data_IF_074214851757
#
_entry.id   IF_074214851757
#
_cell.length_a   1.000
_cell.length_b   1.000
_cell.length_c   1.000
_cell.angle_alpha   90.00
_cell.angle_beta   90.00
_cell.angle_gamma   90.00
#
_symmetry.space_group_name_H-M   'P 1'
#
loop_
_entity.id
_entity.type
_entity.pdbx_description
1 polymer ?
#
# COMPACT_ATOMS: atom_id res chain seq x y z
N UNK A 1 -14.57 -20.24 9.89
CA UNK A 1 -13.98 -21.10 10.73
C UNK A 1 -13.41 -20.80 11.98
N UNK A 2 -13.87 -21.17 13.15
CA UNK A 2 -13.45 -20.82 14.46
C UNK A 2 -11.41 -21.55 14.55
N UNK A 3 -11.00 -20.78 15.87
CA UNK A 3 -10.09 -21.23 16.51
C UNK A 3 -10.29 -23.11 16.15
N UNK A 4 -11.03 -23.47 17.08
CA UNK A 4 -10.55 -24.86 17.71
C UNK A 4 -11.21 -25.75 16.32
N UNK A 5 -12.11 -25.46 15.91
CA UNK A 5 -12.43 -25.72 14.18
C UNK A 5 -10.76 -26.24 13.26
N UNK A 6 -10.34 -25.40 13.19
CA UNK A 6 -9.47 -24.95 12.31
C UNK A 6 -7.64 -25.88 12.91
N UNK A 7 -7.85 -26.18 14.38
CA UNK A 7 -7.04 -26.93 14.97
C UNK A 7 -7.26 -28.64 15.07
N UNK A 8 -8.58 -28.83 14.85
CA UNK A 8 -8.55 -30.28 14.81
C UNK A 8 -8.56 -30.40 13.57
N UNK A 9 -9.24 -29.81 12.38
CA UNK A 9 -8.77 -29.99 11.03
C UNK A 9 -7.71 -30.39 10.39
N UNK A 10 -6.44 -29.12 10.94
CA UNK A 10 -4.73 -29.02 10.86
C UNK A 10 -4.17 -30.31 11.59
N UNK A 11 -4.90 -31.11 12.52
CA UNK A 11 -4.51 -32.73 13.74
C UNK A 11 -4.81 -33.18 12.44
N UNK A 12 -5.48 -33.38 11.44
CA UNK A 12 -5.71 -34.41 10.67
C UNK A 12 -4.51 -34.36 9.74
N UNK A 13 -3.77 -33.80 9.29
CA UNK A 13 -2.74 -33.68 8.17
C UNK A 13 -1.31 -33.68 9.28
N UNK A 14 -1.42 -34.17 10.71
CA UNK A 14 0.12 -33.80 10.93
C UNK A 14 1.13 -35.27 10.49
N UNK A 15 0.90 -36.15 10.02
CA UNK A 15 1.23 -37.28 9.87
C UNK A 15 1.68 -37.13 7.89
N UNK A 16 1.10 -36.14 7.39
CA UNK A 16 1.28 -36.20 5.78
C UNK A 16 2.50 -34.63 5.89
N UNK A 17 2.00 -33.30 6.99
CA UNK A 17 2.89 -32.41 6.60
C UNK A 17 4.63 -32.72 7.29
N UNK A 18 5.75 -32.14 7.16
CA UNK A 18 6.91 -31.80 7.85
C UNK A 18 6.66 -31.60 9.17
N UNK A 19 7.08 -31.21 10.26
CA UNK A 19 7.32 -30.87 11.31
C UNK A 19 6.99 -29.54 11.07
N UNK A 20 8.07 -28.83 10.12
CA UNK A 20 8.22 -27.15 10.37
C UNK A 20 7.39 -26.61 9.93
N UNK A 21 6.67 -27.57 8.72
CA UNK A 21 5.24 -26.69 8.07
C UNK A 21 3.83 -26.55 8.86
N UNK A 22 3.81 -28.00 10.03
CA UNK A 22 2.91 -28.00 10.72
C UNK A 22 2.87 -27.16 12.06
N UNK A 23 4.45 -26.92 12.31
CA UNK A 23 4.40 -25.63 13.71
C UNK A 23 4.07 -24.26 13.35
N UNK A 24 4.83 -24.05 11.58
CA UNK A 24 4.15 -23.02 11.25
C UNK A 24 2.62 -22.55 11.22
N UNK A 25 1.71 -23.77 10.49
CA UNK A 25 0.60 -23.69 10.53
C UNK A 25 -0.36 -23.34 11.67
N UNK A 26 0.11 -24.22 12.58
CA UNK A 26 -0.25 -23.75 14.02
C UNK A 26 -0.07 -22.44 14.92
N UNK A 27 1.21 -21.84 14.16
CA UNK A 27 1.60 -20.94 15.04
C UNK A 27 0.25 -19.56 14.20
N UNK A 28 -0.09 -20.32 12.77
CA UNK A 28 -0.89 -18.75 12.34
C UNK A 28 -2.25 -19.50 12.85
N UNK A 29 -2.47 -20.23 13.48
CA UNK A 29 -3.89 -20.15 14.35
C UNK A 29 -3.65 -19.42 15.39
N UNK A 30 -2.54 -19.83 15.82
CA UNK A 30 -2.50 -18.96 17.29
C UNK A 30 -2.01 -17.64 17.32
N UNK A 31 -2.54 -17.27 15.99
CA UNK A 31 -1.49 -16.15 15.68
C UNK A 31 -0.46 -15.07 16.13
N UNK A 32 0.57 -16.03 16.33
CA UNK A 32 1.56 -15.95 16.73
C UNK A 32 2.69 -15.45 15.66
N UNK A 33 2.37 -16.07 14.63
CA UNK A 33 2.89 -15.28 13.43
C UNK A 33 1.98 -14.53 11.99
N UNK A 34 2.50 -13.92 11.09
CA UNK A 34 1.51 -13.61 10.34
C UNK A 34 1.86 -14.10 9.25
N UNK A 35 0.29 -14.55 8.75
CA UNK A 35 0.96 -15.08 7.40
C UNK A 35 1.21 -14.49 6.20
N UNK A 36 1.31 -13.14 5.70
CA UNK A 36 2.30 -12.39 4.94
C UNK A 36 3.57 -12.55 5.27
N UNK A 37 4.14 -12.72 6.40
CA UNK A 37 5.64 -12.45 6.60
C UNK A 37 6.03 -13.79 6.15
N UNK A 38 7.23 -14.24 5.57
CA UNK A 38 7.81 -15.14 5.10
C UNK A 38 8.71 -15.63 6.20
N UNK A 39 8.23 -16.99 6.31
CA UNK A 39 8.88 -17.99 7.30
C UNK A 39 9.48 -19.38 6.94
N UNK A 40 8.48 -19.52 5.96
CA UNK A 40 8.32 -20.38 5.12
C UNK A 40 9.08 -20.53 3.57
N UNK A 41 9.66 -21.91 2.92
CA UNK A 41 10.25 -21.25 1.47
C UNK A 41 8.97 -21.16 0.47
N UNK A 42 9.87 -20.70 -0.09
CA UNK A 42 8.03 -20.56 -1.72
C UNK A 42 7.91 -21.81 -2.36
N UNK A 43 8.46 -23.00 -2.30
CA UNK A 43 8.26 -24.33 -2.72
C UNK A 43 7.04 -24.70 -1.44
N UNK A 44 7.56 -24.72 -0.68
CA UNK A 44 6.65 -24.91 0.61
C UNK A 44 5.35 -24.32 0.68
N UNK A 45 4.90 -22.84 0.56
CA UNK A 45 4.42 -22.12 0.42
C UNK A 45 3.32 -22.31 -1.27
N UNK A 46 3.94 -23.03 -1.97
CA UNK A 46 3.10 -23.26 -3.35
C UNK A 46 2.59 -24.61 -3.26
N UNK A 47 2.82 -25.21 -2.36
CA UNK A 47 2.67 -26.71 -2.10
C UNK A 47 1.81 -26.48 -1.13
N UNK A 48 1.23 -25.61 0.23
CA UNK A 48 0.34 -25.71 0.68
C UNK A 48 -0.45 -24.72 0.40
N UNK A 49 -0.92 -23.90 -1.09
CA UNK A 49 -1.85 -23.03 -1.45
C UNK A 49 -2.79 -23.95 -2.29
N UNK A 50 -2.01 -25.30 -2.33
CA UNK A 50 -2.68 -25.98 -3.27
C UNK A 50 -3.86 -27.08 -1.97
N UNK A 51 -4.03 -26.79 -0.93
CA UNK A 51 -4.74 -27.31 0.35
C UNK A 51 -5.69 -26.24 1.18
N UNK A 52 -7.01 -26.77 0.86
CA UNK A 52 -8.07 -25.83 1.55
C UNK A 52 -8.09 -25.36 2.73
N UNK A 53 -7.14 -26.25 3.23
CA UNK A 53 -6.86 -26.12 4.68
C UNK A 53 -6.07 -24.92 4.86
N UNK A 54 -4.66 -24.74 4.22
CA UNK A 54 -3.67 -23.68 4.34
C UNK A 54 -4.92 -22.13 3.96
N UNK A 55 -5.35 -22.22 3.05
CA UNK A 55 -6.06 -20.88 2.26
C UNK A 55 -7.12 -20.81 3.89
N UNK A 56 -7.92 -21.45 4.40
CA UNK A 56 -8.80 -21.33 5.65
C UNK A 56 -7.98 -20.86 7.03
N UNK A 57 -6.42 -21.29 7.02
CA UNK A 57 -5.72 -21.12 8.21
C UNK A 57 -5.12 -19.25 7.92
N UNK A 58 -4.62 -19.19 6.76
CA UNK A 58 -4.42 -18.04 6.00
C UNK A 58 -5.38 -16.78 6.40
N UNK A 59 -6.64 -17.11 5.97
CA UNK A 59 -7.96 -16.62 6.17
C UNK A 59 -8.17 -16.13 7.22
N UNK A 60 -8.38 -17.00 8.07
CA UNK A 60 -8.52 -16.84 9.66
C UNK A 60 -7.12 -16.09 9.99
N UNK A 61 -6.15 -16.66 9.88
CA UNK A 61 -4.92 -15.13 10.27
C UNK A 61 -5.17 -14.06 10.13
N UNK A 62 -4.89 -13.79 8.69
CA UNK A 62 -5.03 -12.47 8.28
C UNK A 62 -6.63 -11.54 8.66
N UNK A 63 -7.52 -12.31 8.91
CA UNK A 63 -8.91 -11.43 9.90
C UNK A 63 -8.59 -11.22 11.30
N UNK A 64 -7.81 -12.51 12.31
CA UNK A 64 -8.49 -11.69 13.17
C UNK A 64 -7.15 -10.94 13.76
N UNK A 65 -5.29 -10.97 12.93
CA UNK A 65 -4.81 -10.10 13.07
C UNK A 65 -5.05 -8.33 12.72
N UNK A 66 -5.93 -8.36 11.64
CA UNK A 66 -6.59 -7.26 11.21
C UNK A 66 -7.77 -6.92 12.07
N UNK A 67 -8.58 -7.48 13.08
CA UNK A 67 -9.09 -7.26 13.76
C UNK A 67 -8.34 -6.90 15.10
N UNK A 68 -7.52 -7.61 16.10
CA UNK A 68 -6.54 -7.16 16.59
C UNK A 68 -6.26 -5.53 16.93
N UNK A 69 -5.97 -5.44 15.18
CA UNK A 69 -5.20 -3.68 14.85
C UNK A 69 -6.54 -2.82 15.16
N UNK A 70 -7.96 -3.35 14.83
CA UNK A 70 -8.62 -2.77 14.21
C UNK A 70 -9.09 -2.36 15.84
N UNK A 71 -9.51 -2.94 16.58
CA UNK A 71 -9.55 -2.66 18.02
C UNK A 71 -8.96 -1.95 19.04
N UNK A 72 -7.31 -1.76 18.23
CA UNK A 72 -6.54 -0.93 19.38
C UNK A 72 -6.89 0.06 18.77
N UNK A 73 -7.09 0.96 17.75
CA UNK A 73 -7.69 2.06 17.18
C UNK A 73 -8.74 2.30 17.80
N UNK A 74 -8.58 3.96 18.13
CA UNK A 74 -9.78 4.59 18.73
C UNK A 74 -10.53 5.20 17.49
N UNK A 75 -11.89 5.90 17.75
CA UNK A 75 -12.97 6.13 16.60
C UNK A 75 -12.85 5.33 15.45
N UNK A 76 -12.94 4.20 15.66
CA UNK A 76 -13.41 2.99 14.33
C UNK A 76 -13.94 2.71 14.03
N UNK A 77 -15.01 2.36 13.11
CA UNK A 77 -16.28 1.71 13.08
C UNK A 77 -15.55 0.81 11.95
N UNK A 78 -16.05 -0.66 12.82
CA UNK A 78 -15.54 -2.49 12.36
C UNK A 78 -17.34 -2.73 12.10
N UNK A 79 -16.81 -3.25 10.61
CA UNK A 79 -18.22 -4.03 10.04
C UNK A 79 -17.39 -5.33 9.46
N UNK A 80 -18.09 -6.51 10.55
CA UNK A 80 -17.78 -7.97 10.31
C UNK A 80 -18.96 -8.41 9.23
N UNK A 81 -18.28 -9.32 8.25
CA UNK A 81 -19.14 -9.84 7.63
C UNK A 81 -19.14 -11.18 7.00
N UNK A 82 -19.92 -11.82 6.88
CA UNK A 82 -19.79 -13.33 6.28
C UNK A 82 -18.19 -13.60 5.46
N UNK A 83 -17.83 -12.90 4.88
CA UNK A 83 -16.48 -12.88 3.99
C UNK A 83 -15.58 -12.04 4.49
N UNK A 84 -15.21 -11.41 5.51
CA UNK A 84 -14.56 -10.18 5.43
C UNK A 84 -14.71 -9.03 6.58
N UNK A 85 -13.94 -7.97 6.79
CA UNK A 85 -13.70 -7.24 7.58
C UNK A 85 -13.21 -6.01 6.53
N UNK A 86 -14.57 -4.97 7.40
CA UNK A 86 -14.03 -3.56 6.76
C UNK A 86 -13.85 -2.57 7.79
N UNK A 87 -13.05 -1.33 7.80
CA UNK A 87 -13.46 -0.41 8.58
C UNK A 87 -13.14 1.02 8.23
N UNK A 88 -13.86 1.58 9.20
CA UNK A 88 -13.74 3.23 8.94
C UNK A 88 -13.87 3.87 9.53
N UNK A 89 -13.53 5.36 9.55
CA UNK A 89 -13.66 6.25 10.55
C UNK A 89 -15.20 7.25 10.19
N UNK A 90 -16.09 7.58 11.24
CA UNK A 90 -17.08 8.88 10.54
C UNK A 90 -16.31 10.15 11.39
N UNK A 91 -16.18 10.89 10.80
CA UNK A 91 -15.92 12.57 11.27
C UNK A 91 -16.85 13.55 10.42
N UNK A 92 -17.60 14.14 11.16
CA UNK A 92 -18.38 15.35 10.25
C UNK A 92 -19.28 14.97 8.85
N UNK A 93 -20.46 13.96 9.54
CA UNK A 93 -21.00 13.35 8.75
C UNK A 93 -20.25 12.61 7.03
N UNK A 94 -19.11 12.26 7.38
CA UNK A 94 -18.09 11.74 6.04
C UNK A 94 -17.39 10.51 6.41
N UNK A 95 -18.33 9.28 5.93
CA UNK A 95 -17.45 8.02 6.13
C UNK A 95 -15.98 7.69 5.51
N UNK A 96 -15.17 7.81 6.23
CA UNK A 96 -13.55 6.99 5.20
C UNK A 96 -13.25 6.01 5.29
N UNK A 97 -13.18 5.22 4.22
CA UNK A 97 -12.39 3.54 4.66
C UNK A 97 -11.24 3.65 4.75
N UNK A 98 -10.84 2.91 5.91
CA UNK A 98 -9.50 2.77 6.58
C UNK A 98 -8.47 1.45 5.85
N UNK A 99 -9.71 0.48 5.96
CA UNK A 99 -9.34 -1.09 5.98
C UNK A 99 -10.43 -1.69 5.10
N UNK A 100 -10.16 -2.78 4.15
CA UNK A 100 -11.01 -3.78 4.01
C UNK A 100 -10.24 -5.36 3.51
N UNK A 101 -10.95 -6.02 4.21
CA UNK A 101 -10.66 -7.31 4.09
C UNK A 101 -11.83 -8.42 3.13
N UNK A 102 -11.39 -8.95 1.96
CA UNK A 102 -12.65 -10.02 1.49
C UNK A 102 -11.64 -11.21 1.04
N UNK A 103 -12.14 -12.52 1.78
CA UNK A 103 -11.36 -13.50 1.43
C UNK A 103 -12.58 -14.91 0.57
N UNK A 104 -12.76 -13.96 -0.64
CA UNK A 104 -13.40 -14.63 -1.86
C UNK A 104 -12.14 -15.15 -2.68
N UNK A 105 -12.18 -15.42 -4.00
CA UNK A 105 -11.46 -16.49 -4.62
C UNK A 105 -10.02 -15.75 -4.62
N UNK A 106 -9.62 -14.59 -4.38
CA UNK A 106 -8.08 -13.95 -4.63
C UNK A 106 -8.18 -12.93 -3.54
N UNK A 107 -8.79 -13.09 -2.05
CA UNK A 107 -8.13 -12.69 -0.36
C UNK A 107 -7.48 -11.25 -0.99
N UNK A 108 -8.48 -10.47 -0.78
CA UNK A 108 -8.53 -8.92 -1.05
C UNK A 108 -8.15 -8.34 0.05
N UNK A 109 -6.80 -7.77 0.09
CA UNK A 109 -6.73 -6.76 1.74
C UNK A 109 -6.61 -5.03 0.95
N UNK A 110 -7.09 -4.17 1.75
CA UNK A 110 -7.48 -2.83 0.86
C UNK A 110 -7.15 -1.68 1.99
N UNK A 111 -6.17 -1.14 2.13
CA UNK A 111 -6.17 0.30 2.80
C UNK A 111 -6.09 1.27 2.24
N UNK A 112 -6.38 2.42 2.54
CA UNK A 112 -6.68 3.68 2.23
C UNK A 112 -5.80 4.73 3.37
N UNK A 113 -4.93 4.99 2.50
CA UNK A 113 -3.62 6.49 3.02
C UNK A 113 -4.36 7.80 2.39
N UNK A 114 -4.28 9.15 3.19
CA UNK A 114 -4.83 10.11 2.73
C UNK A 114 -3.70 11.58 3.13
N UNK A 115 -3.20 11.29 1.69
CA UNK A 115 -1.78 12.57 1.51
C UNK A 115 -1.93 14.35 1.60
N UNK A 116 -1.18 14.63 2.12
CA UNK A 116 -1.35 16.14 2.20
C UNK A 116 -1.55 16.93 0.76
N UNK A 117 -1.47 16.38 -0.81
CA UNK A 117 -1.16 17.43 -1.42
C UNK A 117 -2.44 17.14 -2.13
N UNK A 118 -3.65 18.36 -2.64
CA UNK A 118 -4.28 17.98 -3.47
C UNK A 118 -3.94 18.08 -4.99
N UNK A 119 -4.76 17.03 -5.17
CA UNK A 119 -4.72 16.32 -6.68
C UNK A 119 -3.88 17.09 -7.66
N UNK A 120 -4.59 18.74 -7.94
CA UNK A 120 -4.40 20.05 -8.79
C UNK A 120 -2.75 19.79 -8.71
N UNK A 121 -2.38 20.20 -7.01
CA UNK A 121 -1.04 20.22 -6.74
C UNK A 121 -0.28 18.80 -7.08
N UNK A 122 0.02 17.95 -6.80
CA UNK A 122 0.39 16.26 -7.46
C UNK A 122 0.52 16.20 -8.76
N UNK A 123 -0.62 17.20 -9.83
CA UNK A 123 -0.33 16.65 -10.90
C UNK A 123 0.64 17.95 -11.45
N UNK A 124 0.36 19.33 -10.62
CA UNK A 124 1.40 20.12 -10.68
C UNK A 124 2.99 19.88 -10.88
N UNK A 125 3.18 19.32 -9.44
CA UNK A 125 4.39 18.65 -9.61
C UNK A 125 4.94 18.33 -9.62
N UNK A 126 4.30 16.90 -10.00
CA UNK A 126 4.71 15.75 -11.72
C UNK A 126 5.23 16.40 -12.84
N UNK A 127 3.82 17.31 -13.20
CA UNK A 127 4.94 18.14 -14.56
C UNK A 127 6.02 19.13 -14.37
N UNK A 128 6.10 19.51 -12.95
CA UNK A 128 7.57 20.17 -13.06
C UNK A 128 8.49 18.88 -13.29
N UNK A 129 8.05 18.04 -11.99
CA UNK A 129 9.40 17.17 -12.45
C UNK A 129 9.87 16.30 -13.54
N UNK A 130 9.25 16.05 -14.08
CA UNK A 130 8.82 15.54 -15.78
C UNK A 130 9.78 16.19 -16.39
N UNK A 131 9.33 17.90 -16.43
CA UNK A 131 9.86 18.95 -17.35
C UNK A 131 11.17 19.12 -17.23
N UNK A 132 11.68 19.16 -15.22
CA UNK A 132 12.90 19.16 -14.89
C UNK A 132 14.13 18.31 -15.51
N UNK A 133 13.44 17.15 -15.13
CA UNK A 133 14.64 15.64 -16.21
C UNK A 133 14.44 16.28 -17.32
N UNK A 134 13.83 16.92 -18.24
CA UNK A 134 13.66 17.09 -19.45
C UNK A 134 14.73 17.91 -19.81
N UNK A 135 14.61 19.05 -18.53
CA UNK A 135 15.71 20.07 -19.01
C UNK A 135 17.21 19.56 -19.04
N UNK A 136 17.10 18.80 -17.43
CA UNK A 136 18.50 18.43 -17.41
C UNK A 136 19.10 17.51 -18.06
N UNK A 137 18.34 16.72 -18.86
CA UNK A 137 18.63 15.91 -19.84
C UNK A 137 19.18 16.72 -20.94
N UNK A 138 18.30 17.99 -21.39
CA UNK A 138 19.05 18.78 -22.27
C UNK A 138 20.40 19.43 -22.24
N UNK A 139 20.33 19.88 -20.84
CA UNK A 139 21.30 20.46 -20.51
C UNK A 139 22.72 20.00 -20.40
N UNK A 140 22.63 18.37 -19.58
CA UNK A 140 24.23 17.53 -20.45
C UNK A 140 24.21 17.55 -21.59
N UNK A 141 23.04 17.50 -22.77
CA UNK A 141 23.99 17.43 -24.01
C UNK A 141 24.56 19.10 -25.03
N UNK A 142 23.92 19.84 -24.36
CA UNK A 142 24.09 20.95 -25.05
C UNK A 142 25.85 21.84 -23.93
N UNK A 143 26.11 20.92 -22.65
CA UNK A 143 27.34 21.20 -22.23
C UNK A 143 28.40 20.25 -23.01
N UNK A 144 28.14 19.17 -23.58
CA UNK A 144 29.06 18.62 -24.46
C UNK A 144 28.88 18.66 -26.02
N UNK A 145 28.38 19.57 -26.13
CA UNK A 145 27.96 20.25 -27.90
C UNK A 145 28.85 21.18 -28.52
N UNK A 146 29.21 21.84 -29.07
CA UNK A 146 30.05 22.78 -29.88
C UNK A 146 29.73 23.44 -30.41
N UNK A 147 28.57 23.77 -30.24
CA UNK A 147 27.74 25.01 -30.57
C UNK A 147 28.12 26.18 -29.75
N UNK A 148 27.95 27.15 -30.99
CA UNK A 148 28.41 28.75 -30.84
C UNK A 148 27.41 29.85 -29.96
N UNK A 149 26.31 28.93 -29.68
CA UNK A 149 25.17 29.64 -28.85
C UNK A 149 25.00 28.56 -27.63
N UNK A 150 25.60 28.14 -27.26
CA UNK A 150 25.54 27.63 -26.20
C UNK A 150 25.98 28.17 -25.06
N UNK A 151 26.13 28.79 -25.07
CA UNK A 151 26.32 29.38 -23.02
C UNK A 151 25.17 30.37 -23.31
N UNK A 152 24.43 30.79 -24.27
CA UNK A 152 22.95 31.34 -24.32
C UNK A 152 21.89 30.58 -23.85
N UNK A 153 22.27 29.09 -24.71
CA UNK A 153 21.06 27.72 -24.02
C UNK A 153 21.06 27.55 -22.56
N UNK A 154 22.66 27.13 -22.04
CA UNK A 154 22.29 27.10 -20.71
C UNK A 154 22.23 27.89 -20.09
N UNK A 155 21.95 29.04 -20.36
CA UNK A 155 21.57 30.34 -19.04
C UNK A 155 19.97 30.10 -19.24
N UNK A 156 19.67 30.04 -20.64
CA UNK A 156 17.76 29.76 -20.35
C UNK A 156 17.43 28.22 -19.73
N UNK A 157 17.98 27.70 -20.06
CA UNK A 157 17.59 25.88 -18.88
C UNK A 157 17.89 26.23 -17.70
N UNK A 158 18.86 26.88 -17.15
CA UNK A 158 18.98 27.14 -15.74
C UNK A 158 18.54 27.78 -15.25
N UNK A 159 17.90 29.15 -15.87
CA UNK A 159 16.50 30.01 -15.30
C UNK A 159 15.85 29.23 -14.54
N UNK A 160 15.27 28.07 -16.44
CA UNK A 160 13.85 27.67 -16.05
C UNK A 160 14.05 26.39 -15.38
N UNK A 161 15.05 25.85 -14.99
CA UNK A 161 15.48 24.97 -13.92
C UNK A 161 15.11 25.48 -12.80
N UNK A 162 15.85 26.81 -11.96
CA UNK A 162 15.43 27.55 -10.74
C UNK A 162 14.22 28.35 -10.78
N UNK A 163 13.15 28.38 -11.71
CA UNK A 163 12.29 28.92 -11.69
C UNK A 163 11.21 27.42 -11.21
N UNK A 164 11.55 26.58 -12.26
CA UNK A 164 10.48 25.41 -11.69
C UNK A 164 11.12 24.71 -10.57
N UNK A 165 12.44 24.72 -10.36
CA UNK A 165 12.29 24.24 -8.61
C UNK A 165 11.89 24.65 -7.56
N UNK A 166 11.78 26.20 -7.41
CA UNK A 166 11.08 27.31 -6.92
C UNK A 166 10.06 27.13 -6.22
N UNK A 167 9.23 26.64 -7.88
CA UNK A 167 7.73 26.36 -7.62
C UNK A 167 7.26 25.40 -6.97
N UNK A 168 8.35 24.42 -7.18
CA UNK A 168 7.87 22.97 -6.36
C UNK A 168 7.84 23.31 -4.89
N UNK A 169 8.95 23.87 -5.07
CA UNK A 169 9.20 24.22 -3.39
C UNK A 169 8.07 24.87 -2.60
N UNK A 170 7.59 25.62 -3.69
CA UNK A 170 6.42 26.74 -3.17
C UNK A 170 5.58 25.90 -3.11
N UNK A 171 5.25 24.78 -3.76
CA UNK A 171 3.72 24.02 -4.12
C UNK A 171 3.62 23.53 -2.78
N UNK A 172 4.63 23.49 -1.65
CA UNK A 172 4.54 22.60 -0.76
C UNK A 172 3.67 23.83 0.62
N UNK A 173 3.67 24.87 0.71
CA UNK A 173 3.57 25.58 1.15
C UNK A 173 2.25 26.80 1.30
N UNK A 174 1.62 26.02 -0.14
CA UNK A 174 0.70 27.17 -0.75
C UNK A 174 -0.82 26.89 0.13
N UNK A 175 -1.44 25.32 0.84
CA UNK A 175 -2.34 25.04 1.70
C UNK A 175 -2.45 25.03 3.09
N UNK A 176 -2.86 25.59 4.29
CA UNK A 176 -2.68 25.32 5.18
C UNK A 176 -4.06 24.47 5.50
N UNK A 177 -3.90 22.60 5.50
CA UNK A 177 -4.84 22.05 5.82
C UNK A 177 -5.76 22.58 7.30
N UNK A 178 -6.76 22.21 6.95
CA UNK A 178 -8.10 21.96 7.86
C UNK A 178 -7.82 21.56 8.91
N UNK A 179 -8.14 21.54 10.58
CA UNK A 179 -8.21 20.66 11.49
C UNK A 179 -8.38 19.10 11.35
N UNK A 180 -9.84 19.31 10.54
CA UNK A 180 -9.92 18.02 10.11
C UNK A 180 -9.27 17.25 9.27
N UNK A 181 -8.64 17.75 7.93
CA UNK A 181 -7.76 17.26 7.12
C UNK A 181 -6.39 16.82 7.80
N UNK A 182 -6.11 17.38 8.56
CA UNK A 182 -4.43 17.14 9.50
C UNK A 182 -4.91 15.74 10.19
N UNK A 183 -6.13 15.96 11.23
CA UNK A 183 -7.33 14.30 11.58
C UNK A 183 -6.83 13.34 10.48
N UNK A 184 -7.65 13.17 9.67
CA UNK A 184 -7.61 12.10 9.00
C UNK A 184 -5.98 11.82 8.40
N UNK A 185 -5.39 12.82 7.88
CA UNK A 185 -4.17 12.22 7.43
C UNK A 185 -3.48 11.13 8.40
N UNK A 186 -3.60 12.22 9.72
CA UNK A 186 -3.17 11.35 11.05
C UNK A 186 -3.27 9.86 11.34
N UNK A 187 -4.86 9.82 11.35
CA UNK A 187 -5.21 8.65 11.42
C UNK A 187 -5.19 7.36 10.26
N UNK A 188 -5.27 7.91 9.37
CA UNK A 188 -5.40 6.83 8.44
C UNK A 188 -3.88 6.18 7.95
N UNK A 189 -2.37 7.72 8.02
CA UNK A 189 -1.08 7.23 8.39
C UNK A 189 -0.85 6.12 9.31
N UNK A 190 -1.36 6.49 10.33
CA UNK A 190 -1.12 5.49 11.73
C UNK A 190 -1.64 3.95 11.74
N UNK A 191 -2.72 4.20 11.05
CA UNK A 191 -3.26 2.67 10.50
C UNK A 191 -2.86 2.13 9.86
N UNK A 192 -2.32 2.80 8.55
CA UNK A 192 -0.87 1.94 7.63
C UNK A 192 -0.30 1.57 8.02
N UNK A 193 1.03 2.12 8.91
CA UNK A 193 1.64 2.26 9.65
C UNK A 193 1.63 0.27 10.60
N UNK A 194 0.86 0.48 11.50
CA UNK A 194 1.05 -0.78 12.06
C UNK A 194 0.50 -1.98 11.02
N UNK A 195 -0.25 -1.56 9.78
CA UNK A 195 -0.55 -2.57 9.10
C UNK A 195 0.74 -3.08 8.24
N UNK A 196 1.25 -1.95 8.36
CA UNK A 196 2.85 -2.58 7.43
C UNK A 196 3.77 -3.25 8.93
N UNK A 197 4.12 -2.61 10.01
CA UNK A 197 4.48 -3.67 11.09
C UNK A 197 3.90 -4.95 11.17
N UNK A 198 2.62 -4.91 11.17
CA UNK A 198 1.97 -6.22 11.31
C UNK A 198 2.49 -7.58 10.06
N UNK A 199 2.19 -6.71 9.28
CA UNK A 199 2.36 -7.83 8.17
C UNK A 199 3.67 -7.76 7.05
N UNK A 200 4.60 -7.25 7.75
CA UNK A 200 5.95 -7.18 7.82
C UNK A 200 5.89 -6.58 5.69
N UNK A 201 4.72 -5.77 5.86
CA UNK A 201 4.80 -4.76 4.84
C UNK A 201 5.74 -4.01 4.63
N UNK A 202 6.84 -2.99 3.59
CA UNK A 202 7.05 -1.79 3.38
C UNK A 202 6.36 -1.05 2.08
N UNK A 203 6.94 0.13 2.05
CA UNK A 203 6.28 0.78 1.11
C UNK A 203 6.91 0.98 -0.64
N UNK A 204 7.85 -0.14 -0.34
CA UNK A 204 8.74 -0.80 -1.70
C UNK A 204 8.03 -1.72 -2.08
N UNK A 205 7.09 -2.79 -1.12
CA UNK A 205 6.34 -3.83 -1.60
C UNK A 205 5.10 -3.56 -2.82
N UNK A 206 4.87 -2.63 -2.29
CA UNK A 206 4.00 -1.36 -3.51
C UNK A 206 4.25 -1.10 -4.75
N UNK A 207 4.18 -2.00 -6.34
CA UNK A 207 4.18 -1.66 -7.36
C UNK A 207 3.86 -0.76 -7.75
N UNK A 208 4.16 -0.22 -8.83
CA UNK A 208 4.01 1.29 -9.52
C UNK A 208 3.41 0.37 -10.82
N UNK A 209 1.63 0.84 -10.69
CA UNK A 209 1.15 0.43 -11.99
C UNK A 209 1.30 1.37 -12.95
N UNK A 210 1.76 0.63 -14.23
CA UNK A 210 2.10 1.38 -15.96
C UNK A 210 0.54 0.50 -16.24
N UNK A 211 -0.51 1.50 -16.42
CA UNK A 211 -1.82 1.02 -16.78
C UNK A 211 -2.78 0.14 -16.09
N UNK A 212 -4.34 0.83 -16.19
CA UNK A 212 -5.39 0.37 -15.91
C UNK A 212 -6.18 1.56 -15.73
N UNK A 213 -6.71 2.24 -16.65
CA UNK A 213 -7.85 2.90 -16.94
C UNK A 213 -7.55 4.43 -17.87
N UNK A 214 -8.39 4.43 -19.23
CA UNK A 214 -8.75 5.74 -19.76
C UNK A 214 -9.72 6.77 -19.27
N UNK A 215 -8.85 7.85 -18.81
CA UNK A 215 -9.57 9.31 -18.66
C UNK A 215 -8.49 10.48 -17.91
N UNK A 216 -8.41 11.16 -18.32
CA UNK A 216 -7.49 11.94 -17.95
C UNK A 216 -7.24 12.50 -16.11
N UNK A 217 -6.05 12.36 -16.00
CA UNK A 217 -5.82 12.94 -14.61
C UNK A 217 -5.27 11.97 -13.47
N UNK A 218 -4.19 11.37 -13.00
CA UNK A 218 -4.20 10.88 -12.08
C UNK A 218 -2.37 10.54 -12.15
N UNK A 219 -1.50 11.32 -11.29
CA UNK A 219 -0.05 10.61 -11.17
C UNK A 219 0.51 11.36 -9.64
N UNK A 220 0.81 11.04 -8.45
CA UNK A 220 1.61 10.01 -8.27
C UNK A 220 1.50 9.19 -7.22
N UNK A 221 1.94 7.60 -7.73
CA UNK A 221 2.04 6.87 -6.63
C UNK A 221 1.84 6.42 -5.69
N UNK A 222 0.68 5.37 -5.56
CA UNK A 222 1.17 4.08 -4.95
C UNK A 222 0.15 3.05 -5.49
N UNK A 223 0.98 1.93 -6.10
CA UNK A 223 0.09 1.11 -7.16
C UNK A 223 -0.04 -0.08 -6.61
N UNK A 224 -0.46 -1.13 -7.09
CA UNK A 224 -1.28 -2.63 -6.90
C UNK A 224 0.17 -3.02 -7.15
N UNK A 225 0.02 -4.22 -5.63
CA UNK A 225 0.69 -5.20 -5.88
C UNK A 225 0.14 -6.57 -6.20
N UNK A 226 1.13 -7.05 -7.67
CA UNK A 226 0.87 -8.74 -7.51
C UNK A 226 2.38 -8.83 -8.16
N UNK A 227 2.98 -9.05 -6.43
CA UNK A 227 4.64 -9.57 -6.60
C UNK A 227 4.33 -11.05 -5.20
N UNK A 228 4.85 -11.33 -5.73
CA UNK A 228 5.31 -13.04 -4.89
C UNK A 228 4.25 -13.79 -4.00
N UNK A 229 2.97 -13.58 -4.09
CA UNK A 229 1.98 -14.43 -3.90
C UNK A 229 0.42 -14.38 -4.56
N UNK A 230 0.78 -15.65 -5.44
CA UNK A 230 -1.09 -15.76 -6.51
C UNK A 230 -1.98 -16.47 -5.52
N UNK A 231 -3.02 -15.55 -6.33
CA UNK A 231 -4.45 -15.68 -5.13
C UNK A 231 -4.81 -14.55 -4.38
N UNK A 232 -3.62 -13.55 -4.15
CA UNK A 232 -3.99 -12.57 -2.75
C UNK A 232 -3.71 -10.88 -3.98
N UNK A 233 -4.72 -10.05 -3.63
CA UNK A 233 -4.32 -9.25 -3.49
C UNK A 233 -4.44 -7.96 -2.96
N UNK A 234 -2.91 -7.24 -2.98
CA UNK A 234 -3.27 -6.28 -1.05
C UNK A 234 -2.68 -4.74 -2.26
N UNK A 235 -3.83 -4.20 -1.79
CA UNK A 235 -4.08 -2.41 -2.47
C UNK A 235 -3.71 -1.70 -1.05
N UNK A 236 -2.65 -1.16 -1.93
CA UNK A 236 -2.82 0.72 -0.68
C UNK A 236 -3.54 1.80 -1.48
N UNK A 237 -4.23 2.70 -0.90
CA UNK A 237 -5.23 3.52 -1.88
C UNK A 237 -5.03 4.69 -1.58
N UNK A 238 -3.99 5.37 -1.91
CA UNK A 238 -4.07 6.90 -1.77
C UNK A 238 -5.19 7.78 -2.12
N UNK A 239 -5.28 8.53 -1.22
CA UNK A 239 -6.35 9.78 -1.62
C UNK A 239 -5.48 11.29 -1.23
N UNK A 240 -6.24 12.15 -1.91
CA UNK A 240 -4.80 13.33 -2.21
C UNK A 240 -6.26 14.74 -1.44
N UNK A 241 -5.88 15.24 -0.13
CA UNK A 241 -7.17 15.84 0.16
C UNK A 241 -6.59 17.63 -0.62
#
# INVERSE_FOLDING_TARGET
>A
MEKLELKQELRKYKHLLSASVFEYLESLVELEVSALKDYISDDEKTFLKQLSLYRNIENYNIYNRALQILKSLNDVTIYEYSKGLKATINKDEITIPLFRFDFNSLCKIEFQTYLVDSEAVVKERLYILNYLKKLNSLRERIVTSNNLQKNTFLYEYDNMIETLSSRFSNLANERSLTSNQKKIVNITQMCSDLFYEEYGLSKGDFESSEHIYPNDDKILFERKLVKQKPGMVINNLIKYI
#
